data_IF_981458449691
#
_entry.id   IF_981458449691
#
_cell.length_a   1.000
_cell.length_b   1.000
_cell.length_c   1.000
_cell.angle_alpha   90.00
_cell.angle_beta   90.00
_cell.angle_gamma   90.00
#
_symmetry.space_group_name_H-M   'P 1'
#
loop_
_entity.id
_entity.type
_entity.pdbx_description
1 polymer ?
#
# COMPACT_ATOMS: atom_id res chain seq x y z
N UNK A 1 12.41 -9.18 0.86
CA UNK A 1 11.59 -7.97 0.79
C UNK A 1 11.52 -6.68 0.27
N UNK A 2 10.89 -6.07 -0.50
CA UNK A 2 11.11 -5.31 -1.27
C UNK A 2 10.83 -3.58 -0.73
N UNK A 3 11.88 -2.63 -0.95
CA UNK A 3 12.00 -1.34 -0.39
C UNK A 3 10.63 -0.82 0.16
N UNK A 4 9.25 -0.63 -0.94
CA UNK A 4 8.38 -0.19 -0.28
C UNK A 4 7.52 -1.32 0.93
N UNK A 5 7.74 -2.85 1.05
CA UNK A 5 7.11 -3.23 1.84
C UNK A 5 8.22 -2.83 2.88
N UNK A 6 9.01 -2.80 3.73
CA UNK A 6 9.97 -2.30 4.91
C UNK A 6 9.83 -0.99 5.02
N UNK A 7 9.78 -0.20 4.07
CA UNK A 7 8.91 1.34 4.58
C UNK A 7 7.58 1.43 5.29
N UNK A 8 6.52 0.19 4.79
CA UNK A 8 5.35 0.19 4.88
C UNK A 8 5.41 -0.35 6.68
N UNK A 9 6.18 -1.27 6.87
CA UNK A 9 6.00 -2.12 7.98
C UNK A 9 6.95 -1.25 8.97
N UNK A 10 7.91 -0.10 8.51
CA UNK A 10 8.34 0.72 9.72
C UNK A 10 7.31 1.93 9.80
N UNK A 11 6.31 2.09 9.18
CA UNK A 11 5.55 2.51 9.71
C UNK A 11 6.14 4.11 8.58
N UNK A 12 6.79 4.42 7.46
CA UNK A 12 7.09 5.33 7.03
C UNK A 12 7.01 5.94 5.99
N UNK A 13 5.48 6.40 6.13
CA UNK A 13 4.99 6.92 5.58
C UNK A 13 5.17 7.86 4.00
N UNK A 14 5.82 8.96 4.26
CA UNK A 14 6.80 10.05 3.74
C UNK A 14 7.68 9.32 2.62
N UNK A 15 8.43 7.96 3.05
CA UNK A 15 8.97 7.35 1.93
C UNK A 15 8.32 5.87 1.36
N UNK A 16 7.37 5.43 1.70
CA UNK A 16 6.50 4.40 1.16
C UNK A 16 5.70 5.55 -0.43
N UNK A 17 4.99 6.38 0.22
CA UNK A 17 4.31 7.28 -0.98
C UNK A 17 5.86 8.06 -2.02
N UNK A 18 6.41 8.80 -1.13
CA UNK A 18 7.71 9.08 -2.50
C UNK A 18 8.02 8.25 -3.37
N UNK A 19 8.07 6.34 -2.70
CA UNK A 19 8.51 5.50 -3.64
C UNK A 19 7.63 5.14 -4.84
N UNK A 20 6.41 4.76 -4.19
CA UNK A 20 4.61 5.31 -5.33
C UNK A 20 4.68 6.01 -5.96
N UNK A 21 5.43 7.39 -6.20
CA UNK A 21 4.82 8.13 -6.82
C UNK A 21 5.99 8.43 -7.74
N UNK A 22 7.20 7.82 -7.61
CA UNK A 22 8.19 7.70 -8.37
C UNK A 22 8.15 6.40 -8.73
N UNK A 23 7.33 5.83 -8.64
CA UNK A 23 7.35 4.74 -9.56
C UNK A 23 6.12 3.98 -9.47
N UNK A 24 5.01 4.42 -10.05
CA UNK A 24 3.29 3.33 -10.42
C UNK A 24 3.63 2.33 -10.37
N UNK A 25 4.38 1.95 -11.09
CA UNK A 25 4.01 0.23 -11.30
C UNK A 25 4.28 -0.65 -9.57
N UNK A 26 4.90 0.03 -8.56
CA UNK A 26 4.47 -0.65 -7.21
C UNK A 26 3.33 -0.82 -6.49
N UNK A 27 2.28 -0.42 -7.18
CA UNK A 27 1.28 0.17 -6.82
C UNK A 27 0.54 -1.32 -6.62
N UNK A 28 1.29 -2.14 -7.79
CA UNK A 28 0.91 -3.41 -8.17
C UNK A 28 1.61 -4.83 -7.92
N UNK A 29 3.05 -4.22 -7.00
CA UNK A 29 3.86 -5.24 -6.33
C UNK A 29 3.33 -5.91 -5.45
N UNK A 30 3.98 -7.06 -5.44
CA UNK A 30 3.00 -8.20 -4.56
C UNK A 30 4.04 -8.52 -3.71
N UNK A 31 3.97 -9.45 -2.46
CA UNK A 31 4.95 -9.73 -1.54
C UNK A 31 4.62 -11.51 -2.31
N UNK A 32 5.60 -12.16 -1.67
CA UNK A 32 5.65 -13.52 -1.86
C UNK A 32 4.30 -14.26 -1.79
N UNK A 33 3.54 -13.66 -0.94
CA UNK A 33 2.21 -14.34 -0.58
C UNK A 33 0.95 -13.57 -1.32
N UNK A 34 1.38 -12.81 -2.44
CA UNK A 34 0.89 -11.96 -3.59
C UNK A 34 -0.04 -10.79 -2.64
N UNK A 35 0.43 -10.37 -1.78
CA UNK A 35 -0.47 -9.76 -1.03
C UNK A 35 -0.09 -7.46 -1.50
N UNK A 36 -0.81 -6.76 -2.15
CA UNK A 36 -0.54 -5.63 -2.36
C UNK A 36 -0.11 -4.56 -0.95
N UNK A 37 0.39 -3.23 -1.85
CA UNK A 37 0.86 -2.51 -0.69
C UNK A 37 -0.27 -1.55 0.11
N UNK A 38 -1.70 -1.82 -0.55
CA UNK A 38 -2.67 -1.19 0.57
C UNK A 38 -2.64 -2.21 1.44
N UNK A 39 -3.03 -4.24 1.09
CA UNK A 39 -2.87 -5.07 2.27
C UNK A 39 -2.59 -5.01 3.07
N UNK A 40 -1.08 -5.11 2.74
CA UNK A 40 -0.04 -5.35 3.61
C UNK A 40 0.33 -4.20 4.55
N UNK A 41 -0.04 -2.48 4.25
CA UNK A 41 -0.34 -1.63 5.29
C UNK A 41 -1.39 -1.91 6.01
N UNK A 42 -2.49 -2.07 5.66
CA UNK A 42 -3.79 -2.72 6.40
C UNK A 42 -3.37 -3.63 7.71
N UNK A 43 -2.83 -4.74 7.01
CA UNK A 43 -2.21 -5.95 8.10
C UNK A 43 -1.22 -5.58 8.97
N UNK A 44 -0.28 -4.76 8.62
CA UNK A 44 0.67 -3.89 9.65
C UNK A 44 -0.56 -2.90 10.78
N UNK A 45 -1.02 -2.59 10.64
CA UNK A 45 -1.94 -1.68 11.23
C UNK A 45 -1.63 -0.67 11.25
N UNK A 46 -1.15 -0.05 9.69
CA UNK A 46 -0.70 1.39 9.62
C UNK A 46 -1.91 2.12 8.65
N UNK A 47 -3.14 1.87 9.10
CA UNK A 47 -4.14 2.07 8.06
C UNK A 47 -4.56 3.90 7.90
N UNK A 48 -3.51 4.84 8.42
CA UNK A 48 -2.96 5.94 7.22
C UNK A 48 -2.33 6.16 6.60
N UNK A 49 -1.52 4.89 6.49
CA UNK A 49 -0.80 4.17 5.00
C UNK A 49 -1.25 3.87 4.17
N UNK A 50 -2.35 3.33 4.51
CA UNK A 50 -3.30 2.50 3.84
C UNK A 50 -4.10 2.76 3.24
N UNK A 51 -4.83 4.34 3.56
CA UNK A 51 -5.94 4.78 3.10
C UNK A 51 -5.36 5.45 1.83
N UNK A 52 -3.41 6.10 2.70
CA UNK A 52 -3.35 7.20 1.27
C UNK A 52 -2.43 6.01 0.55
N UNK A 53 -1.84 5.18 0.36
CA UNK A 53 -1.95 4.54 -0.78
C UNK A 53 -2.96 4.62 -1.45
N UNK A 54 -3.93 4.40 -0.72
CA UNK A 54 -5.94 3.75 -1.75
C UNK A 54 -6.08 4.64 -2.83
N UNK A 55 -5.99 6.11 -1.63
CA UNK A 55 -6.02 7.73 -2.30
C UNK A 55 -5.38 8.53 -3.49
N UNK A 56 -4.18 7.43 -3.51
CA UNK A 56 -3.69 8.28 -4.93
C UNK A 56 -3.24 6.72 -5.72
N UNK A 57 -3.34 5.18 -5.43
CA UNK A 57 -3.17 4.30 -6.54
C UNK A 57 -4.29 4.43 -7.74
N UNK A 58 -3.77 4.26 -9.07
CA UNK A 58 -4.59 4.31 -10.07
C UNK A 58 -5.47 3.50 -10.43
N UNK A 59 -4.96 2.07 -9.68
CA UNK A 59 -5.69 1.18 -9.74
C UNK A 59 -6.11 0.04 -8.82
N UNK A 60 -7.28 0.88 -7.80
CA UNK A 60 -7.75 0.72 -6.96
C UNK A 60 -8.95 -0.36 -7.71
N UNK A 61 -9.09 -1.18 -6.67
CA UNK A 61 -10.09 -2.49 -6.65
C UNK A 61 -11.25 -2.39 -5.69
N UNK A 62 -12.22 -3.12 -5.65
CA UNK A 62 -13.16 -3.84 -4.89
C UNK A 62 -13.10 -4.01 -3.63
N UNK A 63 -11.87 -5.27 -3.78
CA UNK A 63 -11.28 -5.71 -2.43
C UNK A 63 -10.75 -4.71 -1.93
N UNK A 64 -9.62 -3.91 -2.09
CA UNK A 64 -8.91 -3.15 -1.36
C UNK A 64 -9.89 -2.20 -0.63
N UNK A 65 -10.66 -1.78 -1.62
CA UNK A 65 -11.64 -0.39 -0.92
C UNK A 65 -12.69 -1.83 0.42
N UNK A 66 -13.07 -2.90 -0.04
CA UNK A 66 -13.91 -3.57 0.80
C UNK A 66 -13.02 -4.00 2.45
N UNK A 67 -11.89 -3.90 2.11
CA UNK A 67 -10.86 -4.18 3.16
C UNK A 67 -10.60 -2.96 4.05
N UNK A 68 -10.62 -1.66 3.38
CA UNK A 68 -10.59 -0.26 3.90
C UNK A 68 -12.12 0.24 4.69
N UNK A 69 -13.00 -0.65 4.26
CA UNK A 69 -14.28 -0.12 5.14
C UNK A 69 -14.94 1.39 3.85
N UNK A 70 -14.44 1.36 3.09
CA UNK A 70 -14.57 2.40 1.93
C UNK A 70 -15.81 1.85 1.05
N UNK A 71 -16.63 1.34 0.94
CA UNK A 71 -17.62 1.31 0.19
C UNK A 71 -18.78 1.82 -0.01
#
# INVERSE_FOLDING_TARGET
>A
MEEIFQAIAGGQKSKAIGLLKRDPSLFQSLTEEGITPVLFSLYYGKLDISKEIYGISPDRNLFEAAALGDL
#
